data_IF_919736905439
#
_entry.id   IF_919736905439
#
_cell.length_a   1.000
_cell.length_b   1.000
_cell.length_c   1.000
_cell.angle_alpha   90.00
_cell.angle_beta   90.00
_cell.angle_gamma   90.00
#
_symmetry.space_group_name_H-M   'P 1'
#
loop_
_entity.id
_entity.type
_entity.pdbx_description
1 polymer ?
#
# COMPACT_ATOMS: atom_id res chain seq x y z
N UNK A 1 6.88 10.19 24.91
CA UNK A 1 6.00 10.56 23.89
C UNK A 1 4.87 9.78 24.01
N UNK A 2 3.46 10.76 23.93
CA UNK A 2 1.87 10.10 23.98
C UNK A 2 1.82 9.26 22.68
N UNK A 3 1.90 8.51 22.56
CA UNK A 3 1.38 6.78 21.65
C UNK A 3 0.11 7.23 21.08
N UNK A 4 -0.65 7.16 20.41
CA UNK A 4 -2.10 7.04 20.18
C UNK A 4 -2.14 5.35 20.19
N UNK A 5 -2.81 5.09 21.58
CA UNK A 5 -2.67 3.44 21.54
C UNK A 5 -4.08 3.18 20.69
N UNK A 6 -4.94 3.89 20.23
CA UNK A 6 -5.83 3.82 18.78
C UNK A 6 -4.84 3.08 18.04
N UNK A 7 -4.07 3.34 17.76
CA UNK A 7 -3.14 2.57 16.31
C UNK A 7 -3.43 1.08 16.85
N UNK A 8 -3.38 0.79 17.49
CA UNK A 8 -2.89 -0.86 17.77
C UNK A 8 -3.68 -1.66 17.19
N UNK A 9 -5.48 -0.92 17.22
CA UNK A 9 -6.68 -1.61 16.74
C UNK A 9 -6.32 -1.21 15.29
N UNK A 10 -6.03 -0.28 15.16
CA UNK A 10 -5.37 -0.64 12.85
C UNK A 10 -4.24 -0.99 12.93
N UNK A 11 -3.57 -1.58 13.60
CA UNK A 11 -1.97 -2.13 12.98
C UNK A 11 -2.12 -3.09 12.01
N UNK A 12 -3.31 -4.10 11.96
CA UNK A 12 -3.58 -4.61 10.70
C UNK A 12 -3.92 -4.56 9.34
N UNK A 13 -4.98 -3.61 9.97
CA UNK A 13 -5.60 -2.73 8.30
C UNK A 13 -4.51 -1.82 8.17
N UNK A 14 -3.20 -0.97 8.63
CA UNK A 14 -2.16 -0.29 8.27
C UNK A 14 -1.49 -1.36 7.18
N UNK A 15 -0.88 -2.56 7.89
CA UNK A 15 -0.23 -3.15 7.45
C UNK A 15 -0.66 -3.77 5.96
N UNK A 16 -1.78 -4.10 6.26
CA UNK A 16 -2.25 -4.40 4.81
C UNK A 16 -2.42 -3.22 4.12
N UNK A 17 -2.62 -2.36 4.19
CA UNK A 17 -2.76 -1.04 3.11
C UNK A 17 -1.34 -0.80 2.96
N UNK A 18 -0.29 -0.52 3.53
CA UNK A 18 1.68 -1.32 3.39
C UNK A 18 1.45 -2.19 2.55
N UNK A 19 1.19 -3.14 2.39
CA UNK A 19 1.11 -4.32 1.55
C UNK A 19 0.83 -3.59 -0.03
N UNK A 20 -0.61 -2.92 0.04
CA UNK A 20 -1.15 -2.86 -1.70
C UNK A 20 -0.53 -1.44 -1.91
N UNK A 21 0.12 -0.57 -0.78
CA UNK A 21 0.51 0.76 -1.54
C UNK A 21 2.00 0.40 -1.96
N UNK A 22 2.70 -0.74 -1.84
CA UNK A 22 3.97 -1.24 -1.77
C UNK A 22 3.54 -2.13 -3.13
N UNK A 23 3.00 -2.81 -3.61
CA UNK A 23 2.25 -3.37 -4.60
C UNK A 23 2.10 -2.26 -5.57
N UNK A 24 1.16 -1.31 -5.76
CA UNK A 24 0.83 -0.75 -6.62
C UNK A 24 1.85 0.66 -6.76
N UNK A 25 2.69 0.76 -6.29
CA UNK A 25 4.20 1.39 -6.33
C UNK A 25 5.07 0.67 -7.34
N UNK A 26 5.08 -0.69 -7.19
CA UNK A 26 6.21 -1.83 -8.01
C UNK A 26 5.17 -1.42 -9.39
N UNK A 27 4.11 -2.00 -9.54
CA UNK A 27 3.00 -1.65 -10.60
C UNK A 27 2.90 -0.37 -11.29
N UNK A 28 3.71 0.73 -10.54
CA UNK A 28 3.91 1.87 -11.24
C UNK A 28 5.17 2.61 -11.80
N UNK A 29 6.13 1.99 -11.29
CA UNK A 29 7.42 1.86 -11.07
C UNK A 29 8.26 1.20 -12.53
N UNK A 30 6.81 -0.21 -12.75
CA UNK A 30 7.43 -1.01 -13.61
C UNK A 30 6.40 -0.54 -15.19
N UNK A 31 5.99 0.06 -15.26
CA UNK A 31 4.98 1.07 -16.15
C UNK A 31 6.06 2.03 -17.00
N UNK A 32 6.53 3.07 -15.48
CA UNK A 32 7.51 4.23 -15.57
C UNK A 32 8.85 3.46 -16.55
N UNK A 33 9.18 2.22 -16.00
CA UNK A 33 10.41 1.55 -16.96
C UNK A 33 10.37 1.23 -18.31
N UNK A 34 8.84 0.77 -18.40
CA UNK A 34 8.63 0.31 -19.38
C UNK A 34 8.30 1.85 -20.84
N UNK A 35 7.99 2.81 -20.08
CA UNK A 35 7.58 3.76 -20.81
C UNK A 35 9.17 4.32 -21.24
N UNK A 36 10.30 4.35 -20.87
CA UNK A 36 11.54 4.82 -20.67
C UNK A 36 12.02 3.97 -21.55
N UNK A 37 12.02 2.62 -21.81
CA UNK A 37 12.82 1.34 -22.65
C UNK A 37 12.09 1.65 -24.09
N UNK A 38 10.65 1.34 -24.06
CA UNK A 38 9.88 0.87 -25.21
C UNK A 38 9.69 2.10 -25.85
N UNK A 39 10.13 3.77 -25.26
CA UNK A 39 9.58 4.74 -25.59
C UNK A 39 8.34 4.47 -26.44
N UNK A 40 7.11 5.87 -26.81
CA UNK A 40 5.63 5.80 -27.76
C UNK A 40 6.14 6.10 -29.06
N UNK A 41 5.91 5.11 -30.18
CA UNK A 41 6.29 5.91 -31.41
C UNK A 41 4.61 5.71 -31.91
N UNK A 42 4.29 6.84 -32.25
CA UNK A 42 2.71 7.21 -32.98
C UNK A 42 3.05 7.11 -33.97
N UNK A 43 2.35 6.70 -35.39
CA UNK A 43 2.05 6.18 -36.48
C UNK A 43 0.41 6.99 -37.61
N UNK A 44 0.72 8.01 -37.82
CA UNK A 44 -0.32 8.20 -38.74
C UNK A 44 -0.53 7.88 -40.05
N UNK A 45 -1.42 7.64 -40.89
CA UNK A 45 -1.53 7.36 -42.33
C UNK A 45 -1.79 8.24 -43.09
N UNK A 46 -1.15 9.11 -43.95
CA UNK A 46 -1.86 10.23 -44.65
C UNK A 46 -2.10 9.75 -46.55
N UNK A 47 -3.26 9.91 -46.64
CA UNK A 47 -3.60 9.80 -48.24
C UNK A 47 -2.58 10.50 -49.05
N UNK A 48 -1.83 10.34 -49.88
CA UNK A 48 -1.11 11.09 -51.16
C UNK A 48 -1.91 11.84 -52.29
N UNK A 49 -2.89 11.91 -51.69
CA UNK A 49 -3.93 12.88 -52.81
C UNK A 49 -4.66 11.87 -53.68
N UNK A 50 -5.68 11.88 -54.38
CA UNK A 50 -6.79 11.54 -55.20
C UNK A 50 -6.61 12.05 -56.76
N UNK A 51 -6.38 11.28 -57.75
CA UNK A 51 -7.08 10.91 -59.01
C UNK A 51 -8.22 10.55 -59.59
N UNK A 52 -8.99 12.04 -59.72
CA UNK A 52 -10.60 11.27 -59.89
C UNK A 52 -11.46 10.72 -58.57
N UNK A 53 -12.26 9.69 -58.80
CA UNK A 53 -12.60 8.93 -57.74
C UNK A 53 -11.47 7.90 -57.12
N UNK A 54 -10.00 7.92 -57.21
CA UNK A 54 -9.43 6.88 -56.92
C UNK A 54 -8.14 7.49 -55.80
N UNK A 55 -8.09 6.99 -54.47
CA UNK A 55 -6.74 7.37 -54.14
C UNK A 55 -5.32 7.17 -54.90
N UNK A 56 -4.16 7.75 -54.83
CA UNK A 56 -2.85 7.54 -55.33
C UNK A 56 -2.34 6.78 -54.35
N UNK A 57 -2.50 6.42 -52.82
CA UNK A 57 -2.08 5.81 -51.90
C UNK A 57 -1.86 6.65 -50.86
N UNK A 58 -1.55 5.59 -49.99
CA UNK A 58 -1.27 5.97 -48.36
C UNK A 58 0.32 6.04 -47.73
N UNK A 59 1.15 7.04 -47.25
CA UNK A 59 2.33 6.66 -46.78
C UNK A 59 2.09 6.83 -45.05
N UNK A 60 3.06 5.93 -44.41
CA UNK A 60 2.77 6.24 -42.77
C UNK A 60 3.85 6.95 -42.42
N UNK A 61 3.79 7.79 -41.84
CA UNK A 61 4.25 8.77 -41.15
C UNK A 61 4.43 8.15 -39.49
N UNK A 62 5.35 8.12 -39.13
CA UNK A 62 5.95 7.83 -37.98
C UNK A 62 6.74 8.83 -36.63
N UNK A 63 6.36 8.92 -35.66
CA UNK A 63 7.37 10.07 -34.92
C UNK A 63 7.18 9.88 -33.66
N UNK A 64 7.73 10.56 -32.42
CA UNK A 64 7.82 10.23 -31.41
C UNK A 64 6.80 11.27 -30.65
N UNK A 65 6.16 11.49 -29.35
CA UNK A 65 4.95 12.23 -29.17
C UNK A 65 5.58 12.52 -28.09
N UNK A 66 7.36 13.68 -28.37
CA UNK A 66 8.06 14.46 -27.07
C UNK A 66 6.65 14.79 -26.05
N UNK A 67 5.78 15.76 -26.28
CA UNK A 67 5.23 16.51 -25.14
C UNK A 67 4.21 15.57 -23.91
N UNK A 68 3.67 14.47 -25.45
CA UNK A 68 2.81 13.49 -24.29
C UNK A 68 3.60 12.73 -23.45
N UNK A 69 4.66 12.32 -24.18
CA UNK A 69 5.75 11.21 -23.12
C UNK A 69 6.12 11.85 -21.88
N UNK A 70 6.22 12.96 -21.98
CA UNK A 70 7.27 13.97 -20.69
C UNK A 70 5.85 14.10 -20.07
N UNK A 71 4.80 14.48 -20.05
CA UNK A 71 3.43 14.59 -19.15
C UNK A 71 3.20 13.92 -18.75
N UNK A 72 2.92 12.40 -19.23
CA UNK A 72 2.49 10.94 -18.67
C UNK A 72 3.97 10.62 -17.63
N UNK A 73 5.24 10.65 -17.79
CA UNK A 73 6.32 10.28 -17.13
C UNK A 73 6.12 11.02 -16.30
N UNK A 74 5.78 12.23 -15.80
CA UNK A 74 5.73 13.54 -14.71
C UNK A 74 4.77 12.94 -14.09
N UNK A 75 3.69 12.65 -14.44
CA UNK A 75 2.49 12.07 -13.53
C UNK A 75 2.81 10.75 -12.99
N UNK A 76 3.24 10.18 -13.67
CA UNK A 76 3.87 8.89 -13.01
C UNK A 76 4.53 9.05 -12.00
N UNK A 77 5.49 9.86 -12.12
CA UNK A 77 6.81 10.24 -10.97
C UNK A 77 6.06 11.09 -9.77
N UNK A 78 5.18 11.94 -10.20
CA UNK A 78 4.54 12.47 -8.66
C UNK A 78 3.70 11.39 -8.02
N UNK A 79 3.01 10.81 -8.73
CA UNK A 79 2.44 9.61 -8.22
C UNK A 79 3.03 8.51 -7.65
N UNK A 80 3.93 8.29 -8.19
CA UNK A 80 5.01 7.15 -7.26
C UNK A 80 5.60 8.34 -5.99
N UNK A 81 6.01 9.72 -5.99
CA UNK A 81 6.10 10.05 -4.99
C UNK A 81 5.34 10.36 -3.95
N UNK A 82 3.84 10.26 -3.91
CA UNK A 82 2.85 10.30 -3.45
C UNK A 82 2.45 9.38 -2.33
N UNK A 83 3.09 8.24 -2.97
CA UNK A 83 2.67 6.23 -2.74
C UNK A 83 3.80 6.40 -1.81
N UNK A 84 5.34 6.79 -2.16
CA UNK A 84 6.63 6.73 -1.01
C UNK A 84 5.90 7.35 0.26
N UNK A 85 5.56 8.76 -0.01
CA UNK A 85 5.20 9.42 1.21
C UNK A 85 3.95 8.74 2.30
N UNK A 86 3.07 8.28 1.92
CA UNK A 86 2.38 7.81 2.45
C UNK A 86 2.15 6.08 2.97
N UNK A 87 3.43 5.22 1.97
CA UNK A 87 4.23 4.06 2.69
C UNK A 87 4.92 4.44 4.07
N UNK A 88 5.94 5.55 3.84
CA UNK A 88 6.40 6.18 4.72
C UNK A 88 6.05 6.76 6.36
N UNK A 89 4.71 7.44 6.01
CA UNK A 89 3.72 7.24 6.93
C UNK A 89 3.03 6.26 7.53
N UNK A 90 2.82 5.77 7.01
CA UNK A 90 2.12 4.24 7.73
C UNK A 90 3.63 2.83 8.50
N UNK A 91 4.82 3.07 7.92
CA UNK A 91 5.72 2.30 8.40
C UNK A 91 6.21 2.78 9.39
N UNK A 92 6.19 4.30 9.54
CA UNK A 92 6.68 4.66 11.01
C UNK A 92 5.60 4.82 12.12
N UNK A 93 4.13 4.99 11.58
CA UNK A 93 2.92 4.22 12.63
C UNK A 93 3.32 2.76 13.38
N UNK A 94 3.67 2.31 12.31
CA UNK A 94 3.44 0.53 12.30
C UNK A 94 4.53 0.21 13.05
N UNK A 95 6.27 0.82 12.90
CA UNK A 95 7.06 0.90 13.49
C UNK A 95 7.00 1.82 15.27
N UNK A 96 6.23 3.14 15.43
CA UNK A 96 5.77 2.90 16.88
C UNK A 96 4.76 2.35 17.70
N UNK A 97 3.77 1.36 17.07
CA UNK A 97 3.07 0.52 17.36
C UNK A 97 4.17 -0.82 18.16
N UNK A 98 4.55 -1.08 17.22
CA UNK A 98 5.61 -2.33 17.64
C UNK A 98 6.50 -1.88 18.19
N UNK A 99 7.30 -1.15 18.44
CA UNK A 99 7.86 -0.48 19.79
C UNK A 99 7.10 -0.02 21.15
N UNK A 100 5.78 0.35 20.74
CA UNK A 100 4.96 0.05 22.20
C UNK A 100 4.71 -1.19 22.75
N UNK A 101 4.11 -2.15 21.57
CA UNK A 101 4.06 -3.78 22.17
C UNK A 101 5.55 -4.14 22.51
N UNK A 102 6.63 -3.77 22.42
CA UNK A 102 7.59 -4.46 22.85
C UNK A 102 8.07 -3.82 24.08
N UNK A 103 7.82 -2.57 24.53
CA UNK A 103 7.58 -1.30 25.72
C UNK A 103 7.19 -2.50 27.12
N UNK A 104 5.91 -2.99 26.57
CA UNK A 104 5.36 -3.37 27.51
C UNK A 104 6.11 -4.37 28.23
N UNK A 105 5.83 -4.09 29.87
CA UNK A 105 7.14 -4.85 30.81
C UNK A 105 5.96 -6.49 30.71
N UNK A 106 4.53 -6.42 30.97
CA UNK A 106 4.33 -7.97 31.29
C UNK A 106 4.13 -8.36 29.69
N UNK A 107 4.90 -9.54 29.77
CA UNK A 107 4.73 -10.93 28.78
C UNK A 107 3.80 -11.16 28.33
N UNK A 108 2.56 -11.54 29.24
CA UNK A 108 1.33 -11.89 28.89
C UNK A 108 0.76 -10.96 28.24
N UNK A 109 0.86 -9.14 28.65
CA UNK A 109 0.07 -8.82 27.52
C UNK A 109 0.40 -8.20 26.46
N UNK A 110 1.70 -8.30 26.52
CA UNK A 110 2.52 -8.11 25.17
C UNK A 110 2.02 -9.49 23.55
N UNK A 111 2.09 -10.81 24.20
CA UNK A 111 1.86 -11.68 23.79
C UNK A 111 0.33 -11.81 22.97
N UNK A 112 -0.62 -11.19 23.48
CA UNK A 112 -1.69 -10.67 24.12
C UNK A 112 -2.12 -9.90 22.95
N UNK A 113 -1.14 -8.83 23.05
CA UNK A 113 -1.25 -7.57 21.69
C UNK A 113 -0.55 -8.29 20.85
N UNK A 114 0.33 -8.78 20.61
CA UNK A 114 1.04 -9.31 19.24
C UNK A 114 -0.14 -10.19 19.08
N UNK A 115 -0.90 -10.84 19.24
CA UNK A 115 -1.91 -11.87 18.68
C UNK A 115 -2.65 -11.01 18.07
N UNK A 116 -3.34 -10.12 19.02
CA UNK A 116 -4.34 -9.37 18.06
C UNK A 116 -4.11 -8.30 17.06
N UNK A 117 -2.96 -8.14 16.85
CA UNK A 117 -2.38 -6.75 15.98
C UNK A 117 -1.83 -7.74 15.21
N UNK A 118 -1.24 -8.54 14.58
CA UNK A 118 -0.75 -9.43 14.10
C UNK A 118 -1.81 -10.06 12.67
N UNK A 119 -2.37 -10.73 13.52
CA UNK A 119 -3.38 -11.38 12.83
C UNK A 119 -5.04 -10.60 13.20
N UNK A 120 -5.90 -9.86 12.33
CA UNK A 120 -7.05 -9.31 12.07
C UNK A 120 -8.32 -10.53 12.39
N UNK A 121 -7.24 -11.79 11.98
CA UNK A 121 -9.28 -12.89 11.75
C UNK A 121 -9.07 -13.42 13.70
N UNK A 122 -8.27 -13.68 13.76
CA UNK A 122 -7.96 -14.09 14.95
C UNK A 122 -9.28 -13.54 16.36
N UNK A 123 -10.65 -15.06 16.58
CA UNK A 123 -11.57 -14.33 17.52
C UNK A 123 -10.22 -14.38 18.98
N UNK A 124 -11.14 -13.96 19.88
CA UNK A 124 -10.65 -14.06 21.21
C UNK A 124 -10.31 -15.06 21.70
N UNK A 125 -11.13 -16.16 21.59
CA UNK A 125 -11.20 -17.84 21.86
C UNK A 125 -9.91 -18.40 20.99
N UNK A 126 -9.62 -17.77 19.87
CA UNK A 126 -8.21 -18.12 19.20
C UNK A 126 -6.96 -17.70 19.79
N UNK A 127 -6.93 -16.52 20.18
CA UNK A 127 -6.11 -16.35 21.01
C UNK A 127 -5.86 -16.77 22.38
N UNK A 128 -7.01 -16.60 23.28
CA UNK A 128 -7.02 -17.57 24.55
C UNK A 128 -6.48 -19.35 24.37
N UNK A 129 -6.62 -19.62 23.40
CA UNK A 129 -6.05 -21.20 22.67
C UNK A 129 -4.62 -20.86 23.08
N UNK A 130 -4.11 -19.87 21.64
CA UNK A 130 -3.04 -19.91 21.65
C UNK A 130 -2.06 -19.51 23.12
N UNK A 131 -2.53 -18.59 23.98
CA UNK A 131 -2.07 -18.13 25.02
C UNK A 131 -1.95 -19.49 25.96
N UNK A 132 -3.08 -20.44 25.69
CA UNK A 132 -2.82 -21.88 26.51
C UNK A 132 -3.97 -21.17 27.98
N UNK A 133 -4.17 -22.38 28.79
CA UNK A 133 -4.43 -22.30 30.87
C UNK A 133 -3.75 -21.86 31.60
N UNK A 134 -4.14 -20.80 32.06
CA UNK A 134 -6.01 -20.70 32.34
C UNK A 134 -6.33 -19.29 31.53
N UNK A 135 -5.67 -18.92 30.28
CA UNK A 135 -5.99 -17.97 29.70
C UNK A 135 -7.74 -18.05 28.75
N UNK A 136 -8.93 -16.94 29.46
CA UNK A 136 -10.21 -17.31 28.68
C UNK A 136 -10.13 -15.83 27.82
N UNK A 137 -11.02 -16.11 26.68
CA UNK A 137 -11.40 -15.45 25.81
C UNK A 137 -11.67 -13.86 26.09
N UNK A 138 -12.55 -13.73 27.30
CA UNK A 138 -12.76 -12.50 28.00
C UNK A 138 -11.84 -11.88 28.92
N UNK A 139 -10.61 -12.69 29.79
CA UNK A 139 -9.44 -12.49 30.18
C UNK A 139 -7.88 -12.00 29.26
N UNK A 140 -8.59 -12.38 28.11
CA UNK A 140 -7.41 -11.70 27.12
C UNK A 140 -7.51 -10.32 26.67
N UNK A 141 -9.18 -10.24 26.34
CA UNK A 141 -9.88 -9.04 25.69
C UNK A 141 -9.99 -7.73 26.94
N UNK A 142 -10.53 -8.33 28.19
CA UNK A 142 -10.07 -7.25 28.88
C UNK A 142 -8.83 -6.81 29.44
N UNK A 143 -7.74 -7.65 29.13
CA UNK A 143 -6.57 -7.32 29.47
C UNK A 143 -5.72 -6.73 28.43
N UNK A 144 -6.87 -6.60 27.37
CA UNK A 144 -5.78 -5.64 26.29
C UNK A 144 -6.35 -4.24 25.77
N UNK A 145 -8.09 -4.53 25.93
CA UNK A 145 -9.36 -2.69 26.65
C UNK A 145 -8.58 -2.18 27.29
N UNK A 146 -7.95 -2.30 28.66
CA UNK A 146 -7.36 -1.82 30.03
C UNK A 146 -5.84 -1.29 29.54
N UNK A 147 -5.61 -1.71 28.54
CA UNK A 147 -3.75 -1.52 27.95
C UNK A 147 -3.96 -0.58 27.36
N UNK A 148 -5.03 -0.40 26.16
CA UNK A 148 -5.48 0.46 24.96
C UNK A 148 -6.13 1.76 26.04
N UNK A 149 -6.57 1.87 26.67
CA UNK A 149 -7.16 2.58 27.78
C UNK A 149 -8.94 2.65 26.88
N UNK A 150 -9.36 1.89 26.04
CA UNK A 150 -11.03 1.38 26.01
C UNK A 150 -11.79 1.55 27.06
N UNK A 151 -12.07 2.02 28.35
CA UNK A 151 -13.02 2.26 28.84
C UNK A 151 -13.35 3.40 28.73
N UNK A 152 -14.66 3.34 28.51
CA UNK A 152 -16.00 4.38 28.97
C UNK A 152 -16.07 5.06 30.14
#
# INVERSE_FOLDING_TARGET
>A
MEIDKSILTQLCSHKKELSDLRRRKEDNDREIERLEDKGTVVSDSVTCGKKGKKPLGTKRITGFPMPEYEKRLRYKRIYSNMLERQITRLDKEITEAEQYIESIPDSRIRRICRYRCLDDSLSWGQIARRMGHPHTAESCRQAFEREIGIRK
#
